data_IF_294205512397
#
_entry.id   IF_294205512397
#
_cell.length_a   1.000
_cell.length_b   1.000
_cell.length_c   1.000
_cell.angle_alpha   90.00
_cell.angle_beta   90.00
_cell.angle_gamma   90.00
#
_symmetry.space_group_name_H-M   'P 1'
#
loop_
_entity.id
_entity.type
_entity.pdbx_description
1 polymer ?
#
# COMPACT_ATOMS: atom_id res chain seq x y z
N UNK A 1 -21.35 21.88 14.50
CA UNK A 1 -20.82 20.50 14.26
C UNK A 1 -22.54 20.10 13.26
N UNK A 2 -23.66 20.39 13.05
CA UNK A 2 -24.43 19.92 12.15
C UNK A 2 -24.44 20.75 10.89
N UNK A 3 -23.96 21.26 10.47
CA UNK A 3 -23.54 22.00 8.97
C UNK A 3 -22.61 21.73 8.07
N UNK A 4 -21.75 20.72 8.85
CA UNK A 4 -20.83 19.75 7.99
C UNK A 4 -21.22 18.07 7.82
N UNK A 5 -22.25 18.03 8.10
CA UNK A 5 -23.27 16.75 7.54
C UNK A 5 -23.70 16.94 6.22
N UNK A 6 -23.99 18.16 6.21
CA UNK A 6 -24.88 18.29 4.73
C UNK A 6 -24.04 18.78 3.66
N UNK A 7 -22.57 19.27 3.73
CA UNK A 7 -22.22 19.16 2.48
C UNK A 7 -21.41 17.57 2.23
N UNK A 8 -21.23 17.09 2.94
CA UNK A 8 -21.53 15.63 2.79
C UNK A 8 -22.49 15.09 1.93
N UNK A 9 -23.73 14.82 2.51
CA UNK A 9 -25.07 14.60 1.55
C UNK A 9 -25.21 15.21 0.05
N UNK A 10 -24.74 16.05 0.17
CA UNK A 10 -24.98 17.38 -1.35
C UNK A 10 -23.98 16.59 -2.07
N UNK A 11 -23.36 15.77 -2.30
CA UNK A 11 -22.20 15.38 -2.85
C UNK A 11 -22.92 13.72 -3.50
N UNK A 12 -23.80 13.16 -3.22
CA UNK A 12 -24.61 12.53 -3.11
C UNK A 12 -25.42 12.64 -4.75
N UNK A 13 -25.75 13.53 -5.12
CA UNK A 13 -27.20 14.21 -5.88
C UNK A 13 -27.36 14.79 -7.27
N UNK A 14 -25.94 14.12 -7.75
CA UNK A 14 -26.40 14.14 -9.25
C UNK A 14 -25.46 13.08 -10.18
N UNK A 15 -25.88 12.04 -10.74
CA UNK A 15 -25.54 11.72 -12.32
C UNK A 15 -25.89 10.44 -12.64
N UNK A 16 -27.15 10.83 -13.00
CA UNK A 16 -27.69 9.82 -14.22
C UNK A 16 -27.60 10.18 -15.22
N UNK A 17 -26.46 9.37 -15.60
CA UNK A 17 -25.90 9.13 -17.04
C UNK A 17 -24.70 7.83 -16.38
N UNK A 18 -24.50 6.67 -17.63
CA UNK A 18 -23.82 6.00 -17.19
C UNK A 18 -22.14 6.66 -17.40
N UNK A 19 -22.15 7.21 -16.26
CA UNK A 19 -20.56 7.63 -16.15
C UNK A 19 -19.48 6.57 -15.42
N UNK A 20 -18.76 6.46 -16.62
CA UNK A 20 -17.90 5.67 -16.57
C UNK A 20 -17.09 6.36 -15.07
N UNK A 21 -17.02 4.85 -14.36
CA UNK A 21 -16.76 4.74 -12.83
C UNK A 21 -14.72 5.36 -13.05
N UNK A 22 -14.54 6.34 -12.33
CA UNK A 22 -13.40 7.01 -12.93
C UNK A 22 -12.23 6.82 -11.89
N UNK A 23 -13.35 6.65 -10.50
CA UNK A 23 -12.50 6.11 -9.01
C UNK A 23 -12.36 4.80 -8.71
N UNK A 24 -11.35 4.76 -7.85
CA UNK A 24 -11.88 3.24 -7.02
C UNK A 24 -11.06 3.82 -4.98
N UNK A 25 -11.95 3.50 -4.54
CA UNK A 25 -11.26 3.00 -3.41
C UNK A 25 -10.56 1.53 -3.00
N UNK A 26 -9.98 1.28 -2.42
CA UNK A 26 -9.07 -0.13 -2.52
C UNK A 26 -8.42 -1.01 -0.92
N UNK A 27 -8.71 -2.08 -0.65
CA UNK A 27 -8.21 -2.54 0.64
C UNK A 27 -6.75 -3.19 0.29
N UNK A 28 -5.87 -3.62 0.56
CA UNK A 28 -5.40 -4.93 1.06
C UNK A 28 -5.72 -5.95 2.35
N UNK A 29 -6.40 -6.67 1.76
CA UNK A 29 -6.80 -7.55 2.23
C UNK A 29 -6.08 -8.85 2.81
N UNK A 30 -4.70 -9.04 1.84
CA UNK A 30 -3.91 -9.99 2.54
C UNK A 30 -2.95 -9.80 3.69
N UNK A 31 -2.54 -8.24 3.09
CA UNK A 31 -1.59 -7.81 4.19
C UNK A 31 -2.27 -7.34 5.48
N UNK A 32 -3.61 -7.28 5.52
CA UNK A 32 -4.13 -7.25 6.68
C UNK A 32 -4.26 -8.19 7.40
N UNK A 33 -4.51 -9.86 6.41
CA UNK A 33 -4.61 -10.72 7.36
C UNK A 33 -3.06 -11.82 7.67
N UNK A 34 -2.26 -11.29 7.10
CA UNK A 34 -1.15 -11.90 7.15
C UNK A 34 0.05 -11.19 8.05
N UNK A 35 -0.15 -9.45 8.08
CA UNK A 35 0.80 -8.64 8.78
C UNK A 35 0.07 -7.83 9.71
N UNK A 36 -1.16 -8.38 9.90
CA UNK A 36 -2.05 -7.08 10.82
C UNK A 36 -1.77 -5.55 10.08
N UNK A 37 -1.56 -5.42 8.73
CA UNK A 37 -1.37 -3.74 8.08
C UNK A 37 -2.06 -3.43 7.67
N UNK A 38 -2.91 -2.26 8.20
CA UNK A 38 -4.05 -1.41 7.28
C UNK A 38 -4.12 -0.74 6.21
N UNK A 39 -4.25 -1.46 4.68
CA UNK A 39 -3.84 -0.38 3.66
C UNK A 39 -5.03 0.35 2.80
N UNK A 40 -4.89 1.21 2.80
CA UNK A 40 -6.26 1.95 2.27
C UNK A 40 -5.76 2.64 0.86
N UNK A 41 -6.17 2.34 -0.20
CA UNK A 41 -6.05 2.84 -1.30
C UNK A 41 -7.08 3.68 -1.94
N UNK A 42 -6.82 4.99 -3.22
CA UNK A 42 -7.47 5.97 -3.71
C UNK A 42 -6.81 5.58 -4.80
N UNK A 43 -7.71 5.44 -6.50
CA UNK A 43 -6.91 5.40 -7.27
C UNK A 43 -7.99 6.04 -8.56
N UNK A 44 -7.45 7.29 -9.31
CA UNK A 44 -8.19 7.80 -10.32
C UNK A 44 -7.44 7.44 -11.57
N UNK A 45 -8.90 6.90 -12.58
CA UNK A 45 -8.68 6.89 -13.87
C UNK A 45 -8.40 7.66 -14.54
N UNK A 46 -7.55 8.13 -15.42
CA UNK A 46 -6.51 9.48 -16.14
C UNK A 46 -7.25 9.09 -17.68
N UNK A 47 -7.38 7.57 -17.79
CA UNK A 47 -7.36 7.24 -18.98
C UNK A 47 -7.78 5.62 -18.96
N UNK A 48 -8.56 4.64 -20.23
CA UNK A 48 -8.81 3.44 -19.91
C UNK A 48 -7.79 2.50 -19.78
N UNK A 49 -6.34 3.12 -19.90
CA UNK A 49 -5.36 2.06 -19.63
C UNK A 49 -4.56 2.70 -18.57
N UNK A 50 -4.58 3.71 -17.96
CA UNK A 50 -3.63 4.88 -17.05
C UNK A 50 -4.36 5.35 -16.05
N UNK A 51 -3.55 4.78 -14.84
CA UNK A 51 -4.38 6.15 -13.61
C UNK A 51 -3.51 6.55 -12.52
N UNK A 52 -3.48 7.42 -11.90
CA UNK A 52 -3.08 7.64 -10.84
C UNK A 52 -3.43 7.21 -9.16
N UNK A 53 -2.30 6.85 -8.23
CA UNK A 53 -3.27 6.12 -6.98
C UNK A 53 -2.41 7.09 -6.05
N UNK A 54 -3.27 6.59 -4.93
CA UNK A 54 -2.08 7.01 -3.66
C UNK A 54 -2.55 6.07 -2.57
N UNK A 55 -1.90 5.33 -1.32
CA UNK A 55 -1.66 4.53 -0.46
C UNK A 55 -1.80 4.73 0.82
N UNK A 56 -2.46 4.80 2.01
CA UNK A 56 -1.78 4.83 3.20
C UNK A 56 -2.21 3.60 3.89
N UNK A 57 -0.84 3.53 4.47
CA UNK A 57 -0.78 2.38 5.02
C UNK A 57 -0.50 2.46 6.69
N UNK A 58 -1.31 1.78 7.24
CA UNK A 58 -0.77 1.96 8.75
C UNK A 58 -0.40 0.49 9.12
N UNK A 59 0.33 0.34 10.17
CA UNK A 59 1.33 -0.91 10.51
C UNK A 59 1.78 -1.48 9.36
N UNK A 60 2.65 -0.89 8.69
CA UNK A 60 3.67 -1.16 7.73
C UNK A 60 5.00 -1.31 7.52
N UNK A 61 4.63 -3.04 7.61
CA UNK A 61 6.12 -3.98 7.20
C UNK A 61 6.68 -4.18 6.04
N UNK A 62 8.43 -4.01 6.60
CA UNK A 62 9.45 -5.14 5.92
C UNK A 62 9.40 -6.37 5.55
N UNK A 63 8.81 -7.48 6.17
CA UNK A 63 8.85 -8.87 6.31
C UNK A 63 7.66 -9.48 6.28
N UNK A 64 7.22 -10.56 5.90
CA UNK A 64 5.81 -11.83 6.39
C UNK A 64 6.77 -12.27 7.40
N UNK A 65 8.15 -12.34 7.67
CA UNK A 65 8.51 -13.20 9.08
C UNK A 65 9.50 -12.61 10.01
N UNK A 66 9.25 -12.80 10.82
CA UNK A 66 9.67 -12.68 12.30
C UNK A 66 11.20 -13.42 12.59
N UNK A 67 12.30 -12.39 12.61
CA UNK A 67 13.64 -13.08 12.73
C UNK A 67 13.52 -13.92 14.31
N UNK A 68 13.76 -14.85 14.01
CA UNK A 68 14.27 -15.82 15.13
C UNK A 68 15.28 -15.01 16.58
N UNK A 69 15.99 -14.19 16.01
CA UNK A 69 17.13 -14.00 17.36
C UNK A 69 16.97 -12.78 18.27
N UNK A 70 15.89 -11.56 17.40
CA UNK A 70 15.12 -11.20 18.40
C UNK A 70 13.88 -11.28 19.08
N UNK A 71 13.63 -10.90 19.93
CA UNK A 71 12.19 -10.60 20.72
C UNK A 71 11.58 -9.39 21.23
N UNK A 72 10.16 -9.49 20.95
CA UNK A 72 9.83 -8.32 21.12
C UNK A 72 9.58 -7.07 19.78
N UNK A 73 9.45 -7.38 18.64
CA UNK A 73 9.69 -6.62 17.42
C UNK A 73 8.37 -5.95 17.35
N UNK A 74 8.01 -4.90 17.36
CA UNK A 74 7.36 -3.87 17.00
C UNK A 74 7.51 -2.81 15.88
N UNK A 75 6.71 -3.36 15.40
CA UNK A 75 6.38 -2.33 13.86
C UNK A 75 5.70 -0.80 14.27
N UNK A 76 6.10 0.28 14.57
CA UNK A 76 5.53 1.51 14.75
C UNK A 76 5.06 2.16 13.75
N UNK A 77 5.24 1.85 12.32
CA UNK A 77 4.97 2.70 11.18
C UNK A 77 4.06 2.80 9.81
N UNK A 78 4.43 3.83 9.56
CA UNK A 78 3.17 4.35 8.93
C UNK A 78 3.63 4.49 7.32
N UNK A 79 2.91 4.23 6.46
CA UNK A 79 3.15 5.12 5.08
C UNK A 79 2.54 5.85 3.93
N UNK A 80 2.99 6.46 3.25
CA UNK A 80 2.22 6.82 2.28
C UNK A 80 3.07 6.34 0.82
N UNK A 81 1.76 6.29 0.06
CA UNK A 81 2.86 5.43 -1.62
C UNK A 81 2.08 6.44 -2.54
N UNK A 82 2.70 6.42 -3.49
CA UNK A 82 2.03 7.22 -4.89
C UNK A 82 2.22 6.36 -5.67
N UNK A 83 1.10 5.96 -6.98
CA UNK A 83 1.61 5.06 -7.53
C UNK A 83 1.15 5.75 -9.12
N UNK A 84 1.47 5.63 -10.19
CA UNK A 84 1.20 5.10 -11.40
C UNK A 84 0.88 4.36 -12.66
N UNK A 85 0.26 3.81 -12.60
CA UNK A 85 -0.42 2.34 -13.13
C UNK A 85 -0.78 2.33 -14.19
N UNK A 86 -0.45 1.28 -15.49
CA UNK A 86 -0.44 1.00 -16.52
C UNK A 86 -1.16 -0.42 -17.46
N UNK A 87 -1.77 -0.74 -17.54
CA UNK A 87 -3.16 -1.63 -17.67
C UNK A 87 -2.48 -2.01 -19.05
N UNK A 88 -2.23 -3.82 -19.68
CA UNK A 88 -2.23 -3.81 -20.43
C UNK A 88 -3.17 -5.07 -20.83
N UNK A 89 -4.26 -5.16 -21.73
CA UNK A 89 -5.13 -6.24 -22.07
C UNK A 89 -7.02 -5.82 -21.22
N UNK A 90 -7.29 -4.70 -20.95
CA UNK A 90 -8.23 -4.55 -20.39
C UNK A 90 -9.29 -4.91 -21.66
N UNK A 91 -10.53 -5.00 -21.62
CA UNK A 91 -11.30 -4.92 -23.11
C UNK A 91 -11.64 -3.28 -23.37
N UNK A 92 -12.08 -3.17 -23.93
CA UNK A 92 -12.03 -0.86 -24.23
C UNK A 92 -13.20 -0.38 -23.45
N UNK A 93 -13.60 -1.33 -22.79
CA UNK A 93 -14.57 -0.66 -21.75
C UNK A 93 -14.48 -0.95 -20.75
N UNK A 94 -13.70 -1.70 -20.32
CA UNK A 94 -13.04 -1.88 -18.91
C UNK A 94 -12.09 -1.34 -18.31
N UNK A 95 -12.23 -0.59 -17.76
CA UNK A 95 -11.49 0.67 -17.38
C UNK A 95 -10.39 -0.21 -16.39
N UNK A 96 -9.21 0.23 -16.81
CA UNK A 96 -7.86 -0.32 -15.20
C UNK A 96 -8.21 -1.84 -15.21
N UNK A 97 -8.39 -2.70 -16.04
CA UNK A 97 -8.23 -4.13 -16.33
C UNK A 97 -7.63 -4.85 -16.87
N UNK A 98 -6.92 -5.77 -16.66
CA UNK A 98 -5.50 -6.48 -17.30
C UNK A 98 -4.55 -6.87 -16.26
N UNK A 99 -3.35 -6.78 -17.05
CA UNK A 99 -1.81 -6.98 -16.54
C UNK A 99 -2.07 -5.66 -16.10
N UNK A 100 -1.24 -5.49 -15.10
CA UNK A 100 -0.47 -4.10 -14.67
C UNK A 100 1.13 -3.81 -14.02
N UNK A 101 1.08 -2.55 -14.62
CA UNK A 101 2.53 -2.05 -13.74
C UNK A 101 2.59 -1.04 -13.19
N UNK A 102 2.94 -1.09 -12.18
CA UNK A 102 2.98 0.31 -11.52
C UNK A 102 4.24 0.77 -11.36
N UNK A 103 5.13 1.89 -11.33
CA UNK A 103 6.24 2.56 -10.79
C UNK A 103 5.41 3.16 -9.39
N UNK A 104 6.39 3.11 -8.61
CA UNK A 104 5.68 3.76 -6.71
C UNK A 104 6.80 4.23 -6.34
N UNK A 105 6.14 5.42 -5.77
CA UNK A 105 7.43 6.30 -4.70
C UNK A 105 6.92 5.77 -3.29
N UNK A 106 6.92 5.81 -2.20
CA UNK A 106 6.58 5.40 -1.03
C UNK A 106 7.82 6.40 -0.32
N UNK A 107 6.86 6.82 1.08
CA UNK A 107 7.44 7.29 2.48
C UNK A 107 7.15 6.68 3.36
N UNK A 108 7.62 5.75 3.87
CA UNK A 108 8.15 5.34 5.25
C UNK A 108 8.41 5.94 6.43
N UNK A 109 7.80 6.14 7.55
CA UNK A 109 7.80 7.33 8.91
C UNK A 109 7.62 6.22 10.25
N UNK A 110 8.11 6.41 11.12
CA UNK A 110 7.59 5.96 12.28
C UNK A 110 8.94 4.78 12.75
N UNK A 111 9.03 3.93 13.85
CA UNK A 111 10.06 3.23 14.28
C UNK A 111 9.90 2.18 14.39
N UNK A 112 10.58 0.95 14.50
CA UNK A 112 11.49 -0.49 14.64
C UNK A 112 11.80 -0.25 16.19
N UNK A 113 11.06 -1.25 16.69
CA UNK A 113 11.56 -1.28 18.02
C UNK A 113 12.11 -3.35 18.40
N UNK A 114 13.06 -3.46 19.16
CA UNK A 114 13.06 -5.29 19.16
C UNK A 114 13.79 -5.07 20.42
N UNK A 115 13.82 -6.03 21.24
CA UNK A 115 14.64 -6.37 22.65
C UNK A 115 15.70 -7.31 21.80
N UNK A 116 17.06 -6.96 22.30
CA UNK A 116 18.30 -7.27 21.36
C UNK A 116 19.45 -7.88 22.43
N UNK A 117 19.68 -8.86 22.51
CA UNK A 117 20.96 -8.99 23.71
C UNK A 117 22.46 -8.35 23.39
N UNK A 118 22.73 -7.70 24.69
CA UNK A 118 24.37 -7.11 24.06
C UNK A 118 24.92 -8.14 24.90
N UNK A 119 26.34 -8.17 23.60
CA UNK A 119 27.37 -8.89 24.08
C UNK A 119 28.01 -8.46 25.53
N UNK A 120 28.05 -7.32 25.05
CA UNK A 120 29.56 -6.17 25.88
C UNK A 120 28.85 -6.18 27.08
N UNK A 121 27.30 -5.26 27.68
CA UNK A 121 26.77 -5.11 28.95
C UNK A 121 26.30 -6.52 28.91
N UNK A 122 26.09 -8.04 28.47
CA UNK A 122 25.33 -8.70 29.19
C UNK A 122 23.96 -8.76 29.50
N UNK A 123 23.38 -7.85 29.09
CA UNK A 123 21.99 -7.51 28.83
C UNK A 123 21.25 -7.26 28.10
N UNK A 124 19.90 -7.36 27.88
CA UNK A 124 18.86 -7.32 26.77
C UNK A 124 18.70 -5.86 26.63
N UNK A 125 18.57 -5.37 25.75
CA UNK A 125 18.87 -3.87 25.68
C UNK A 125 17.46 -3.08 24.50
N UNK A 126 16.88 -2.59 24.93
CA UNK A 126 15.76 -2.39 23.58
C UNK A 126 16.66 -1.29 22.72
N UNK A 127 16.77 -2.07 21.33
CA UNK A 127 16.79 -1.36 20.50
C UNK A 127 15.62 -0.79 19.50
N UNK A 128 16.24 0.36 19.04
CA UNK A 128 15.19 0.99 18.24
C UNK A 128 15.69 1.88 17.17
N UNK A 129 15.48 1.97 15.79
CA UNK A 129 15.74 2.06 14.33
C UNK A 129 14.55 3.03 14.06
N UNK A 130 15.21 4.42 13.45
CA UNK A 130 14.29 5.03 12.59
C UNK A 130 13.57 4.88 11.61
N UNK A 131 12.55 4.17 11.30
CA UNK A 131 12.06 4.00 10.03
C UNK A 131 12.19 5.20 8.83
N UNK A 132 12.15 6.00 8.99
CA UNK A 132 12.14 7.58 7.83
C UNK A 132 12.96 6.76 6.94
N UNK A 133 12.12 6.70 5.63
CA UNK A 133 13.03 6.31 4.52
C UNK A 133 12.20 6.88 3.28
N UNK A 134 12.64 7.16 2.17
CA UNK A 134 12.08 7.37 1.37
C UNK A 134 12.10 5.88 0.69
N UNK A 135 11.33 5.52 -0.94
CA UNK A 135 11.40 4.15 -1.02
C UNK A 135 10.87 4.22 -2.22
N UNK A 136 11.61 3.63 -3.00
CA UNK A 136 11.08 3.86 -4.79
C UNK A 136 11.00 2.25 -5.44
N UNK A 137 10.08 1.89 -6.56
CA UNK A 137 9.41 0.73 -6.76
C UNK A 137 8.95 0.73 -7.79
N UNK A 138 8.71 -1.04 -8.07
CA UNK A 138 7.70 -1.46 -9.52
C UNK A 138 6.93 -2.02 -9.30
N UNK A 139 5.78 -2.59 -8.90
CA UNK A 139 4.66 -3.58 -8.58
C UNK A 139 4.34 -3.65 -10.58
N UNK A 140 4.08 -4.86 -10.52
CA UNK A 140 3.36 -5.70 -10.86
C UNK A 140 2.12 -6.44 -11.29
N UNK A 141 1.31 -6.76 -11.50
CA UNK A 141 -0.16 -7.37 -11.29
C UNK A 141 -1.21 -7.88 -12.39
N UNK A 142 -2.14 -8.70 -11.71
CA UNK A 142 -3.52 -8.32 -12.66
C UNK A 142 -4.95 -7.94 -12.47
N UNK A 143 -5.59 -7.08 -12.84
CA UNK A 143 -6.59 -6.78 -11.88
C UNK A 143 -7.72 -7.48 -13.13
N UNK A 144 -8.72 -7.67 -11.99
CA UNK A 144 -9.75 -8.48 -12.67
C UNK A 144 -10.76 -6.98 -12.18
N UNK A 145 -12.08 -6.88 -13.01
CA UNK A 145 -13.00 -5.90 -13.00
C UNK A 145 -13.98 -7.02 -12.79
N UNK A 146 -15.31 -6.98 -11.99
CA UNK A 146 -16.36 -7.74 -11.81
C UNK A 146 -17.50 -7.04 -12.07
N UNK A 147 -17.85 -6.83 -13.26
CA UNK A 147 -18.89 -5.62 -13.53
C UNK A 147 -18.04 -4.56 -13.98
N UNK A 148 -18.63 -3.32 -13.46
CA UNK A 148 -18.63 -2.11 -13.40
C UNK A 148 -18.02 -1.21 -11.88
N UNK A 149 -18.16 -2.08 -10.64
CA UNK A 149 -18.11 -1.81 -9.64
C UNK A 149 -17.31 -2.38 -9.18
N UNK A 150 -16.59 -4.09 -9.05
CA UNK A 150 -15.77 -4.37 -7.45
C UNK A 150 -14.36 -5.06 -8.77
N UNK A 151 -13.40 -4.84 -8.13
CA UNK A 151 -12.11 -5.57 -8.56
C UNK A 151 -11.69 -5.96 -7.65
N UNK A 152 -10.88 -7.07 -8.00
CA UNK A 152 -9.60 -7.96 -7.58
C UNK A 152 -8.48 -7.77 -7.86
N UNK A 153 -7.79 -7.32 -7.47
CA UNK A 153 -6.21 -6.94 -7.77
C UNK A 153 -4.90 -7.73 -6.82
N UNK A 154 -4.56 -9.11 -7.24
CA UNK A 154 -3.07 -9.76 -7.04
C UNK A 154 -2.16 -8.90 -7.49
N UNK A 155 -0.93 -8.61 -6.90
CA UNK A 155 0.41 -8.11 -7.04
C UNK A 155 1.49 -8.29 -6.21
N UNK A 156 2.43 -8.03 -7.01
CA UNK A 156 3.80 -8.09 -6.44
C UNK A 156 4.50 -7.23 -6.85
N UNK A 157 5.39 -6.54 -6.20
CA UNK A 157 6.03 -5.40 -5.78
C UNK A 157 7.68 -5.34 -5.62
N UNK A 158 8.62 -5.01 -6.32
CA UNK A 158 9.78 -4.64 -5.84
C UNK A 158 10.57 -3.65 -5.00
N UNK A 159 11.09 -2.73 -4.28
CA UNK A 159 11.63 -1.65 -4.54
C UNK A 159 12.57 -1.61 -3.32
N UNK A 160 13.04 -0.49 -3.36
CA UNK A 160 14.22 0.18 -2.86
C UNK A 160 14.19 1.05 -1.66
N UNK A 161 15.21 0.92 -0.64
CA UNK A 161 15.17 1.77 0.50
C UNK A 161 16.36 2.54 0.46
N UNK A 162 16.27 3.61 0.84
CA UNK A 162 17.18 5.03 0.40
C UNK A 162 17.33 5.38 2.39
N UNK A 163 17.38 5.15 2.96
CA UNK A 163 17.87 5.16 4.28
C UNK A 163 19.27 4.21 4.64
N UNK A 164 20.42 4.76 5.00
CA UNK A 164 21.25 3.63 5.46
C UNK A 164 20.78 3.01 6.99
N UNK A 165 20.54 3.76 8.25
CA UNK A 165 20.11 3.75 9.17
C UNK A 165 18.93 2.12 8.90
N UNK A 166 17.98 2.56 8.42
CA UNK A 166 17.10 1.04 7.72
C UNK A 166 17.55 -0.18 7.17
N UNK A 167 18.83 0.23 6.11
CA UNK A 167 19.68 -0.88 5.34
C UNK A 167 20.65 -1.35 6.16
N UNK A 168 20.78 -0.74 7.05
CA UNK A 168 21.96 -1.52 8.20
C UNK A 168 21.24 -2.84 9.30
N UNK A 169 19.73 -2.69 9.01
CA UNK A 169 19.02 -3.72 9.73
C UNK A 169 18.23 -4.51 8.68
N UNK A 170 17.96 -4.59 7.80
CA UNK A 170 16.97 -4.47 6.73
C UNK A 170 17.40 -4.62 5.25
N UNK A 171 16.97 -5.82 4.50
CA UNK A 171 17.24 -5.15 3.27
C UNK A 171 16.66 -4.32 2.45
N UNK A 172 18.17 -3.42 1.97
CA UNK A 172 17.34 -2.34 1.15
C UNK A 172 16.75 -2.74 -0.12
N UNK A 173 16.50 -4.24 -0.62
CA UNK A 173 15.62 -4.27 -1.14
C UNK A 173 14.76 -4.58 -0.41
N UNK A 174 13.22 -4.55 -0.93
CA UNK A 174 11.82 -5.18 -0.20
C UNK A 174 11.29 -5.63 -1.09
N UNK A 175 10.33 -6.74 -0.83
CA UNK A 175 9.39 -7.22 -2.01
C UNK A 175 8.09 -7.74 -1.03
N UNK A 176 6.97 -7.26 -1.39
CA UNK A 176 5.97 -6.69 -0.76
C UNK A 176 4.77 -7.70 -2.11
N UNK A 177 3.85 -8.90 -1.34
CA UNK A 177 3.03 -9.15 -1.97
C UNK A 177 0.84 -8.88 -1.57
N UNK A 178 0.30 -8.42 -2.36
CA UNK A 178 -0.99 -8.28 -1.63
C UNK A 178 -2.06 -8.62 -2.59
N UNK A 179 -3.23 -8.73 -2.12
CA UNK A 179 -4.81 -8.80 -2.65
C UNK A 179 -5.55 -7.45 -2.51
N UNK A 180 -5.47 -6.44 -3.75
CA UNK A 180 -6.40 -5.40 -3.39
C UNK A 180 -8.05 -5.98 -3.99
N UNK A 181 -9.29 -5.93 -2.87
CA UNK A 181 -10.27 -5.68 -3.14
C UNK A 181 -10.46 -4.08 -2.95
N UNK A 182 -11.16 -3.79 -4.54
CA UNK A 182 -11.60 -2.29 -4.63
C UNK A 182 -13.35 -1.95 -5.15
N UNK A 183 -13.85 -1.20 -4.86
CA UNK A 183 -15.02 -0.83 -5.11
C UNK A 183 -14.62 0.74 -5.56
N UNK A 184 -15.71 0.78 -6.95
CA UNK A 184 -15.34 1.89 -8.72
C UNK A 184 -16.87 2.48 -8.13
N UNK A 185 -16.19 3.63 -8.32
CA UNK A 185 -17.57 5.13 -8.22
C UNK A 185 -17.53 6.23 -9.47
#
# INVERSE_FOLDING_TARGET
MRKLFLALLLIGGTLGVKAQAVNEVKVNVLNTLVLASVELGYEHFIDHNQSIGANFNINDRFSYHAEKSSRNQKFKTNSILVNYNYYFGGKTDANGSGYVVSPFMKYRFGNFEEDRFNDVSQKVELDKVDMNSFIFGVGVGYKWALGDSFTIHPFVDIARNFSSEVNDRFSAIEVNAGVNIGYRF
#
